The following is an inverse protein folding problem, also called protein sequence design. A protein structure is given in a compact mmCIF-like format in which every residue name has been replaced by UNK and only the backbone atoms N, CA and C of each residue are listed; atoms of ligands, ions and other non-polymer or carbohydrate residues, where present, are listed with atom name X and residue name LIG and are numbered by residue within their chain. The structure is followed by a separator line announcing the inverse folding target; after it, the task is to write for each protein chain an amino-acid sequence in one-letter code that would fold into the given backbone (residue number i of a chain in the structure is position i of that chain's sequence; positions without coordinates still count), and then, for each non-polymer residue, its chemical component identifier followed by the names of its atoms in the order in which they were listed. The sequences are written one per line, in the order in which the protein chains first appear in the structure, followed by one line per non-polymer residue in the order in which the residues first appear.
data_IF_638043705758
#
_entry.id   IF_638043705758
#
_cell.length_a   1.000
_cell.length_b   1.000
_cell.length_c   1.000
_cell.angle_alpha   90.00
_cell.angle_beta   90.00
_cell.angle_gamma   90.00
#
_symmetry.space_group_name_H-M   'P 1'
#
loop_
_entity.id
_entity.type
_entity.pdbx_description
1 polymer ?
#
# COMPACT_ATOMS: atom_id res chain seq x y z
N UNK A 1 -2.93 32.59 23.14
CA UNK A 1 -3.20 31.49 22.31
C UNK A 1 -4.36 30.26 23.04
N UNK A 2 -5.20 30.58 22.83
CA UNK A 2 -6.20 29.41 23.48
C UNK A 2 -6.09 28.22 22.96
N UNK A 3 -5.69 27.14 24.24
CA UNK A 3 -5.19 26.00 23.96
C UNK A 3 -6.71 25.21 23.49
N UNK A 4 -6.54 25.03 22.53
CA UNK A 4 -8.21 24.05 22.07
C UNK A 4 -7.75 22.51 22.79
N UNK A 5 -8.80 22.46 23.37
CA UNK A 5 -8.93 21.19 24.02
C UNK A 5 -8.63 19.83 23.00
N UNK A 6 -8.04 18.39 23.80
CA UNK A 6 -7.36 17.40 23.02
C UNK A 6 -8.89 16.94 22.54
N UNK A 7 -10.02 17.18 22.65
CA UNK A 7 -11.24 16.65 22.42
C UNK A 7 -11.44 17.14 21.23
N UNK A 8 -10.81 18.21 20.59
CA UNK A 8 -11.22 18.84 18.98
C UNK A 8 -9.98 17.98 17.72
N UNK A 9 -9.50 17.06 18.62
CA UNK A 9 -8.11 16.35 17.52
C UNK A 9 -8.68 14.99 17.48
N UNK A 10 -9.69 14.56 16.92
CA UNK A 10 -9.79 13.39 15.97
C UNK A 10 -8.39 12.64 15.72
N UNK A 11 -7.75 11.90 16.52
CA UNK A 11 -6.48 11.14 16.74
C UNK A 11 -6.27 9.52 15.92
N UNK A 12 -5.95 8.94 15.34
CA UNK A 12 -5.75 7.79 15.03
C UNK A 12 -4.20 6.74 14.81
N UNK A 13 -4.43 6.52 17.06
CA UNK A 13 -3.13 5.70 17.27
C UNK A 13 -2.56 4.66 16.33
N UNK A 14 -1.65 4.62 15.43
CA UNK A 14 -0.78 3.39 15.08
C UNK A 14 0.15 2.95 15.32
N UNK A 15 0.33 1.43 15.47
CA UNK A 15 1.34 0.90 16.44
C UNK A 15 2.27 0.64 15.36
N UNK A 16 3.32 1.04 15.20
CA UNK A 16 4.51 0.26 14.39
C UNK A 16 4.70 -1.15 15.09
N UNK A 17 4.67 -1.97 14.40
CA UNK A 17 5.31 -3.53 14.35
C UNK A 17 6.36 -4.00 13.54
N UNK A 18 7.17 -3.16 13.23
CA UNK A 18 8.50 -3.03 12.17
C UNK A 18 9.28 -3.90 13.63
N UNK A 19 10.03 -4.83 13.05
CA UNK A 19 10.93 -5.30 13.78
C UNK A 19 10.84 -5.93 15.51
N UNK A 20 9.14 -5.71 15.47
CA UNK A 20 8.48 -6.59 16.67
C UNK A 20 8.57 -8.63 16.75
N UNK A 21 8.81 -8.79 17.42
CA UNK A 21 8.41 -10.44 17.60
C UNK A 21 7.63 -11.08 16.94
N UNK A 22 6.56 -11.07 16.58
CA UNK A 22 5.17 -10.92 15.57
C UNK A 22 5.19 -10.54 14.23
N UNK A 23 6.24 -9.82 13.81
CA UNK A 23 6.00 -9.19 12.41
C UNK A 23 6.64 -9.94 11.33
N UNK A 24 7.05 -10.74 11.44
CA UNK A 24 8.15 -12.28 10.50
C UNK A 24 6.65 -12.93 10.50
N UNK A 25 6.16 -13.43 11.87
CA UNK A 25 5.12 -14.24 11.90
C UNK A 25 3.46 -13.58 11.45
N UNK A 26 3.52 -12.39 11.53
CA UNK A 26 2.32 -11.63 11.05
C UNK A 26 2.12 -11.47 9.70
N UNK A 27 3.53 -11.62 8.83
CA UNK A 27 3.66 -10.91 7.68
C UNK A 27 3.16 -12.79 6.63
N UNK A 28 3.87 -13.60 7.30
CA UNK A 28 3.94 -14.92 7.29
C UNK A 28 2.31 -16.17 7.12
N UNK A 29 1.64 -15.56 7.90
CA UNK A 29 0.26 -15.76 8.50
C UNK A 29 -0.74 -14.91 7.16
N UNK A 30 -0.42 -13.70 6.65
CA UNK A 30 -1.08 -12.54 6.36
C UNK A 30 -0.76 -13.46 4.57
N UNK A 31 0.04 -13.78 4.32
CA UNK A 31 0.08 -14.51 2.65
C UNK A 31 -0.75 -15.61 2.96
N UNK A 32 -1.09 -16.56 4.02
CA UNK A 32 -2.05 -17.45 4.11
C UNK A 32 -3.55 -16.90 3.92
N UNK A 33 -3.93 -15.93 4.64
CA UNK A 33 -5.50 -15.17 4.62
C UNK A 33 -5.72 -14.42 3.85
N UNK A 34 -4.63 -13.69 3.50
CA UNK A 34 -5.17 -12.99 2.12
C UNK A 34 -5.46 -13.60 1.04
N UNK A 35 -5.47 -15.15 0.93
CA UNK A 35 -6.05 -15.32 -0.19
C UNK A 35 -7.67 -15.52 -0.05
N UNK A 36 -7.91 -15.56 1.27
CA UNK A 36 -9.46 -15.45 1.16
C UNK A 36 -10.16 -14.05 0.64
N UNK A 37 -9.51 -12.87 0.59
CA UNK A 37 -10.07 -11.62 0.35
C UNK A 37 -10.87 -11.73 -1.11
N UNK A 38 -10.34 -12.42 -2.41
CA UNK A 38 -10.70 -12.32 -3.48
C UNK A 38 -12.61 -13.20 -3.53
N UNK A 39 -12.69 -14.33 -2.22
CA UNK A 39 -13.38 -14.66 -1.98
C UNK A 39 -14.48 -14.94 -1.10
N UNK A 40 -14.39 -13.25 -0.89
CA UNK A 40 -15.62 -12.34 -0.29
C UNK A 40 -16.26 -11.76 -1.27
N UNK A 41 -17.51 -11.90 -1.92
CA UNK A 41 -18.24 -10.99 -2.47
C UNK A 41 -18.21 -10.14 -2.36
N UNK A 42 -18.49 -9.49 -1.29
CA UNK A 42 -19.26 -8.03 -0.95
C UNK A 42 -17.30 -7.14 -0.83
N UNK A 43 -16.61 -7.70 -1.01
CA UNK A 43 -15.42 -6.83 -0.83
C UNK A 43 -14.52 -6.76 -2.21
N UNK A 44 -14.51 -5.01 -1.73
CA UNK A 44 -13.68 -4.48 -2.69
C UNK A 44 -12.39 -4.09 -2.65
N UNK A 45 -12.07 -4.92 -3.90
CA UNK A 45 -10.45 -4.55 -3.99
C UNK A 45 -9.60 -2.95 -4.28
N UNK A 46 -10.52 -2.25 -4.99
CA UNK A 46 -10.18 -1.25 -5.53
C UNK A 46 -11.62 -0.50 -6.47
N UNK A 47 -11.55 1.01 -6.90
CA UNK A 47 -12.44 1.52 -7.27
C UNK A 47 -12.72 1.46 -8.56
N UNK A 48 -11.96 0.45 -9.44
CA UNK A 48 -11.55 -0.10 -10.91
C UNK A 48 -13.16 -1.45 -10.83
N UNK A 49 -12.79 -1.93 -9.85
CA UNK A 49 -13.76 -3.58 -9.11
C UNK A 49 -14.97 -2.87 -8.96
N UNK A 50 -15.10 -1.59 -8.15
CA UNK A 50 -16.36 -0.92 -7.99
C UNK A 50 -17.35 -0.34 -9.07
N UNK A 51 -16.33 0.66 -9.86
CA UNK A 51 -17.22 1.06 -11.13
C UNK A 51 -17.60 -0.27 -12.27
N UNK A 52 -16.28 -1.60 -12.34
CA UNK A 52 -17.45 -2.68 -13.13
C UNK A 52 -18.72 -3.01 -12.63
N UNK A 53 -18.92 -3.13 -10.98
CA UNK A 53 -19.75 -3.86 -10.30
C UNK A 53 -21.32 -3.15 -10.43
N UNK A 54 -20.68 -1.60 -10.43
CA UNK A 54 -22.06 -0.55 -10.99
C UNK A 54 -22.47 -0.86 -12.00
N UNK A 55 -21.40 -1.47 -12.80
CA UNK A 55 -21.85 -1.12 -15.39
C UNK A 55 -22.62 -2.25 -15.10
N UNK A 56 -22.37 -3.27 -14.18
CA UNK A 56 -23.14 -4.62 -14.17
C UNK A 56 -24.84 -4.61 -14.02
N UNK A 57 -24.54 -3.69 -12.54
CA UNK A 57 -25.72 -3.76 -12.07
C UNK A 57 -26.71 -3.28 -12.73
N UNK A 58 -28.23 -3.79 -12.29
CA UNK A 58 -29.45 -3.09 -13.41
C UNK A 58 -29.96 -2.44 -12.72
N UNK A 59 -29.77 -0.90 -13.32
CA UNK A 59 -30.55 0.23 -12.34
C UNK A 59 -31.65 0.73 -13.10
N UNK A 60 -32.45 1.08 -12.50
CA UNK A 60 -33.60 0.72 -12.35
C UNK A 60 -33.79 2.60 -11.93
N UNK A 61 -34.75 3.39 -12.39
CA UNK A 61 -35.20 4.56 -11.62
C UNK A 61 -35.67 4.89 -10.21
N UNK A 62 -36.28 3.98 -9.66
CA UNK A 62 -36.57 3.44 -8.68
C UNK A 62 -35.19 3.44 -7.50
N UNK A 63 -34.49 2.92 -8.41
CA UNK A 63 -33.46 2.52 -6.97
C UNK A 63 -33.04 3.82 -6.28
N UNK A 64 -32.68 3.56 -5.02
CA UNK A 64 -31.79 3.93 -3.93
C UNK A 64 -30.68 3.70 -3.93
N UNK A 65 -29.61 4.81 -3.43
CA UNK A 65 -28.42 4.70 -3.37
C UNK A 65 -27.73 5.57 -2.39
N UNK A 66 -26.84 5.10 -1.36
CA UNK A 66 -26.61 5.66 0.13
C UNK A 66 -25.39 4.53 0.19
N UNK A 67 -24.54 5.62 0.70
CA UNK A 67 -22.86 5.39 1.08
C UNK A 67 -23.20 4.91 2.85
N UNK A 68 -22.74 3.87 3.72
CA UNK A 68 -22.70 3.64 4.67
C UNK A 68 -21.07 3.39 4.82
N UNK A 69 -20.65 4.62 6.26
CA UNK A 69 -19.74 4.61 6.79
C UNK A 69 -19.55 3.37 8.45
N UNK A 70 -18.80 2.70 8.90
CA UNK A 70 -18.62 2.22 9.71
C UNK A 70 -17.73 3.09 10.61
N UNK A 71 -18.39 3.53 11.57
CA UNK A 71 -17.98 4.68 12.50
C UNK A 71 -16.57 3.27 13.41
N UNK A 72 -15.57 3.82 13.10
CA UNK A 72 -14.16 3.59 13.99
C UNK A 72 -13.88 1.80 13.88
N UNK A 73 -14.04 0.90 13.05
CA UNK A 73 -14.21 -0.30 12.43
C UNK A 73 -12.79 -0.88 13.48
N UNK A 74 -11.64 -0.47 12.88
CA UNK A 74 -10.52 -1.42 14.03
C UNK A 74 -10.55 -1.47 15.43
N UNK A 75 -11.32 -0.08 15.80
CA UNK A 75 -11.39 -0.16 17.45
C UNK A 75 -12.34 -1.44 17.86
N UNK A 76 -13.57 -1.02 17.15
CA UNK A 76 -14.46 -1.96 17.64
C UNK A 76 -14.78 -3.62 16.92
N UNK A 77 -13.88 -3.30 16.17
CA UNK A 77 -13.65 -5.05 16.02
C UNK A 77 -13.55 -5.89 17.01
N UNK A 78 -14.43 -7.00 17.70
CA UNK A 78 -13.89 -8.01 18.53
C UNK A 78 -13.13 -9.04 18.39
N UNK A 79 -12.03 -9.12 18.71
CA UNK A 79 -10.81 -10.44 18.14
C UNK A 79 -11.54 -11.64 18.00
N UNK A 80 -12.03 -12.30 18.96
CA UNK A 80 -12.84 -13.56 19.17
C UNK A 80 -13.65 -13.76 17.84
N UNK A 81 -14.37 -12.67 17.81
CA UNK A 81 -15.88 -12.79 16.78
C UNK A 81 -15.05 -12.78 15.20
N UNK A 82 -13.89 -11.88 15.27
CA UNK A 82 -13.26 -11.59 13.78
C UNK A 82 -12.14 -13.14 13.34
N UNK A 83 -11.47 -13.95 14.68
CA UNK A 83 -11.04 -15.51 13.91
C UNK A 83 -12.07 -16.34 14.04
N UNK A 84 -13.48 -15.96 14.85
CA UNK A 84 -14.39 -16.81 14.57
C UNK A 84 -14.83 -16.52 12.90
N UNK A 85 -15.15 -15.54 12.36
CA UNK A 85 -15.27 -15.61 11.04
C UNK A 85 -14.39 -15.70 9.59
N UNK A 86 -13.00 -15.71 10.29
CA UNK A 86 -11.67 -16.42 9.74
C UNK A 86 -11.83 -17.63 9.64
N UNK A 87 -12.45 -18.44 10.70
CA UNK A 87 -12.35 -19.85 11.10
C UNK A 87 -13.38 -20.34 9.83
N UNK A 88 -14.58 -19.84 10.21
CA UNK A 88 -15.66 -20.07 9.23
C UNK A 88 -15.27 -20.30 7.31
N UNK A 89 -14.73 -18.89 6.98
CA UNK A 89 -13.55 -18.63 5.80
C UNK A 89 -12.57 -19.58 5.23
N UNK A 90 -12.20 -20.45 6.51
CA UNK A 90 -11.02 -21.12 6.47
C UNK A 90 -11.57 -22.26 5.85
N UNK A 91 -12.65 -23.12 6.78
CA UNK A 91 -13.49 -24.06 6.48
C UNK A 91 -13.93 -24.42 4.88
N UNK A 92 -14.65 -23.13 5.17
CA UNK A 92 -15.61 -22.69 3.47
C UNK A 92 -14.50 -23.10 1.96
N UNK A 93 -13.44 -22.65 2.41
CA UNK A 93 -12.76 -22.32 1.05
C UNK A 93 -10.91 -23.28 1.27
N UNK A 94 -11.29 -24.24 2.54
CA UNK A 94 -10.15 -25.08 2.59
C UNK A 94 -9.23 -25.86 1.32
N UNK A 95 -10.03 -26.08 -0.13
CA UNK A 95 -9.64 -26.92 -0.62
C UNK A 95 -8.43 -25.32 -1.60
N UNK A 96 -9.02 -24.25 -1.36
CA UNK A 96 -8.25 -23.23 -2.77
C UNK A 96 -7.67 -22.45 -1.63
N UNK A 97 -6.88 -22.77 -0.56
CA UNK A 97 -5.89 -21.88 -0.14
C UNK A 97 -4.64 -22.89 0.42
N UNK A 98 -3.40 -22.54 -0.55
CA UNK A 98 -2.56 -22.74 0.45
C UNK A 98 -1.64 -22.34 1.61
N UNK A 99 -1.85 -23.26 2.61
CA UNK A 99 -1.65 -23.31 4.29
C UNK A 99 0.15 -23.45 4.30
N UNK A 100 0.96 -23.71 3.52
CA UNK A 100 2.22 -24.41 3.65
C UNK A 100 2.18 -25.31 4.51
N UNK A 101 1.92 -25.90 4.92
CA UNK A 101 1.80 -27.28 5.46
C UNK A 101 1.24 -26.78 6.95
N UNK A 102 0.36 -25.62 7.27
CA UNK A 102 -0.19 -25.48 8.57
C UNK A 102 -2.05 -25.86 8.92
N UNK A 103 -1.95 -26.53 9.61
CA UNK A 103 -3.35 -26.92 10.19
C UNK A 103 -3.90 -25.47 10.59
N UNK A 104 -5.42 -25.53 10.04
CA UNK A 104 -6.38 -24.50 10.62
C UNK A 104 -5.95 -23.99 11.69
N UNK A 105 -6.13 -25.24 13.01
CA UNK A 105 -5.74 -24.91 14.40
C UNK A 105 -4.30 -23.53 14.75
N UNK A 106 -3.41 -24.23 14.17
CA UNK A 106 -2.11 -24.26 14.03
C UNK A 106 -2.20 -22.32 13.53
N UNK A 107 -2.97 -22.14 12.75
CA UNK A 107 -3.25 -21.07 12.26
C UNK A 107 -3.78 -19.89 13.02
N UNK A 108 -4.73 -20.27 13.63
CA UNK A 108 -5.98 -20.03 14.43
C UNK A 108 -4.85 -19.04 15.52
N UNK A 109 -4.46 -20.06 16.37
CA UNK A 109 -3.17 -20.00 17.35
C UNK A 109 -2.21 -18.85 17.66
N UNK A 110 -1.72 -19.08 16.02
CA UNK A 110 -0.18 -18.10 15.76
C UNK A 110 -1.12 -17.00 15.63
N UNK A 111 -1.78 -16.40 14.52
CA UNK A 111 -3.06 -15.63 14.66
C UNK A 111 -3.64 -14.71 16.12
N UNK A 112 -4.12 -15.85 16.70
CA UNK A 112 -4.36 -15.27 18.13
C UNK A 112 -3.16 -14.80 19.02
N UNK A 113 -1.88 -15.47 18.60
CA UNK A 113 -1.10 -14.55 19.49
C UNK A 113 -0.28 -13.76 18.89
N UNK A 114 -0.57 -13.41 17.64
CA UNK A 114 -0.21 -12.34 16.61
C UNK A 114 -0.96 -11.20 17.32
N UNK A 115 -2.28 -11.50 17.45
CA UNK A 115 -3.58 -10.06 18.07
C UNK A 115 -3.08 -10.16 19.62
N UNK A 116 -2.72 -10.50 20.29
CA UNK A 116 -2.20 -9.75 22.17
C UNK A 116 -0.62 -9.78 22.04
N UNK A 117 -0.19 -9.54 20.83
CA UNK A 117 1.06 -8.79 20.88
C UNK A 117 1.05 -7.49 20.27
N UNK A 118 0.19 -6.92 20.95
CA UNK A 118 -0.30 -5.19 20.64
C UNK A 118 0.79 -4.16 21.83
N UNK A 119 2.06 -4.48 22.11
CA UNK A 119 2.41 -3.81 22.92
C UNK A 119 3.33 -3.18 22.57
N UNK A 120 3.21 -1.73 22.93
CA UNK A 120 3.98 -0.26 22.10
C UNK A 120 3.96 1.09 23.78
N UNK A 121 5.12 1.45 23.46
CA UNK A 121 5.93 2.34 24.53
C UNK A 121 5.92 3.74 23.62
N UNK A 122 4.62 4.64 24.98
CA UNK A 122 4.74 5.85 24.96
C UNK A 122 5.26 6.44 25.81
N UNK A 123 6.04 7.54 25.76
CA UNK A 123 6.41 8.39 26.87
C UNK A 123 7.30 7.99 28.10
N UNK A 124 7.98 6.85 27.52
CA UNK A 124 8.75 6.10 28.84
C UNK A 124 8.02 4.83 29.47
N UNK A 125 6.39 4.56 28.84
CA UNK A 125 6.09 3.63 29.60
C UNK A 125 5.03 2.40 28.47
N UNK A 126 4.76 1.53 28.71
CA UNK A 126 4.14 0.16 28.06
C UNK A 126 3.09 0.13 28.09
N UNK A 127 2.39 0.03 27.18
CA UNK A 127 0.37 0.04 26.73
C UNK A 127 0.19 -0.60 25.76
N UNK A 128 -0.72 -1.90 25.89
CA UNK A 128 -1.23 -2.55 25.24
C UNK A 128 -2.63 -2.14 24.97
N UNK A 129 -3.36 -2.22 23.66
CA UNK A 129 -4.85 -2.23 23.21
C UNK A 129 -5.60 -3.36 23.55
N UNK A 130 -6.02 -2.90 24.48
CA UNK A 130 -7.37 -4.52 25.17
C UNK A 130 -8.73 -4.69 24.01
N UNK A 131 -8.64 -3.47 23.46
CA UNK A 131 -9.95 -3.89 22.83
C UNK A 131 -9.81 -3.33 21.14
N UNK A 132 -9.95 -4.46 20.05
CA UNK A 132 -9.51 -3.61 18.36
C UNK A 132 -8.88 -4.60 18.50
N UNK A 133 -8.30 -4.29 16.92
CA UNK A 133 -7.60 -4.85 15.63
C UNK A 133 -6.43 -3.58 16.22
N UNK A 134 -5.21 -3.87 16.27
CA UNK A 134 -4.19 -2.79 16.32
C UNK A 134 -3.78 -2.02 15.12
N UNK A 135 -4.00 -0.78 14.57
CA UNK A 135 -4.05 -0.02 13.11
C UNK A 135 -2.38 -0.25 13.24
N UNK A 136 -2.01 -1.07 11.75
CA UNK A 136 -0.61 -0.44 12.17
C UNK A 136 -0.57 -2.24 12.00
N UNK A 137 -0.96 -3.19 12.51
CA UNK A 137 -0.77 -5.00 12.39
C UNK A 137 -0.94 -5.36 11.22
N UNK A 138 -0.49 -6.24 10.28
CA UNK A 138 -0.54 -6.98 9.03
C UNK A 138 -1.66 -7.40 8.98
N UNK A 139 -2.12 -8.14 9.75
CA UNK A 139 -3.51 -9.02 10.03
C UNK A 139 -4.80 -8.45 10.20
N UNK A 140 -4.48 -6.91 10.86
CA UNK A 140 -5.76 -6.40 11.20
C UNK A 140 -6.55 -5.85 9.60
N UNK A 141 -6.57 -5.86 8.54
CA UNK A 141 -7.27 -5.36 7.65
C UNK A 141 -7.61 -6.67 6.98
N UNK A 142 -7.08 -7.87 7.37
CA UNK A 142 -7.84 -9.29 6.62
C UNK A 142 -9.06 -9.35 7.48
N UNK A 143 -8.63 -9.42 8.89
CA UNK A 143 -9.16 -9.31 10.31
C UNK A 143 -10.43 -8.54 9.84
N UNK A 144 -10.55 -7.46 9.72
CA UNK A 144 -11.56 -6.45 9.66
C UNK A 144 -12.25 -6.84 8.63
N UNK A 145 -12.20 -7.30 7.21
CA UNK A 145 -13.07 -7.68 6.30
C UNK A 145 -13.44 -9.05 6.59
N UNK A 146 -12.92 -9.55 7.27
CA UNK A 146 -13.68 -11.36 7.60
C UNK A 146 -14.95 -11.18 8.43
N UNK A 147 -14.04 -10.39 9.75
CA UNK A 147 -15.53 -9.99 10.62
C UNK A 147 -16.83 -9.35 10.16
N UNK A 148 -16.79 -8.17 9.08
CA UNK A 148 -17.59 -7.37 8.30
C UNK A 148 -18.54 -8.48 7.59
N UNK A 149 -17.47 -9.81 6.93
CA UNK A 149 -18.09 -10.73 6.04
C UNK A 149 -19.38 -11.28 6.59
N UNK A 150 -18.93 -11.43 7.88
CA UNK A 150 -20.06 -12.28 8.60
C UNK A 150 -21.47 -11.01 8.97
N UNK A 151 -20.82 -9.43 9.45
CA UNK A 151 -21.93 -8.70 9.90
C UNK A 151 -22.59 -8.59 8.38
N UNK A 152 -22.05 -8.05 7.48
CA UNK A 152 -23.34 -8.18 5.98
C UNK A 152 -23.94 -9.39 5.42
N UNK A 153 -23.91 -10.21 6.17
CA UNK A 153 -24.57 -11.81 5.39
C UNK A 153 -26.18 -11.26 5.61
N UNK A 154 -26.81 -10.76 6.61
CA UNK A 154 -27.78 -10.76 6.71
C UNK A 154 -28.76 -10.04 5.96
N UNK A 155 -27.54 -8.82 5.61
CA UNK A 155 -28.30 -8.09 3.98
C UNK A 155 -28.31 -8.75 3.16
N UNK A 156 -26.94 -9.11 2.71
CA UNK A 156 -26.76 -9.84 1.57
C UNK A 156 -27.76 -11.12 1.22
N UNK A 157 -28.37 -11.80 2.56
CA UNK A 157 -29.62 -12.70 2.20
C UNK A 157 -31.15 -11.59 1.55
N UNK A 158 -31.59 -10.28 2.08
CA UNK A 158 -32.40 -9.59 1.11
C UNK A 158 -32.44 -9.57 -0.46
N UNK A 159 -31.01 -9.69 -0.46
CA UNK A 159 -30.52 -9.67 -2.47
C UNK A 159 -30.94 -7.84 -2.33
N UNK A 160 -30.30 -7.01 -1.79
CA UNK A 160 -29.67 -5.27 -2.53
C UNK A 160 -29.20 -5.86 -3.97
N UNK A 161 -30.00 -5.17 -4.94
CA UNK A 161 -29.29 -4.89 -6.32
C UNK A 161 -28.34 -4.76 -6.34
N UNK A 162 -27.80 -3.82 -5.31
CA UNK A 162 -26.09 -3.76 -5.03
C UNK A 162 -25.46 -3.71 -3.62
N UNK A 163 -24.45 -4.67 -2.84
CA UNK A 163 -24.16 -4.18 -1.61
C UNK A 163 -22.19 -4.79 -2.23
N UNK A 164 -21.49 -3.58 -1.77
CA UNK A 164 -19.82 -3.71 -2.05
C UNK A 164 -19.78 -2.59 -1.16
N UNK A 165 -18.35 -3.15 -0.54
CA UNK A 165 -17.60 -2.33 0.87
C UNK A 165 -16.12 -2.58 0.33
N UNK A 166 -15.61 -1.17 0.62
CA UNK A 166 -14.25 -1.09 0.61
C UNK A 166 -13.54 -0.83 2.29
N UNK A 167 -13.12 -2.09 2.65
CA UNK A 167 -12.96 -1.88 4.22
C UNK A 167 -14.11 -1.34 5.16
N UNK A 168 -13.55 -0.27 5.55
CA UNK A 168 -14.87 0.58 6.14
C UNK A 168 -16.33 0.98 5.46
N UNK A 169 -15.79 1.76 4.50
CA UNK A 169 -17.10 2.55 3.43
C UNK A 169 -17.65 1.45 2.46
N UNK A 170 -19.21 1.39 2.79
CA UNK A 170 -19.45 0.55 2.14
C UNK A 170 -20.56 1.40 1.12
N UNK A 171 -21.80 0.91 -0.08
CA UNK A 171 -21.89 1.53 -1.57
C UNK A 171 -23.23 0.28 -1.61
N UNK A 172 -23.97 0.67 -0.82
CA UNK A 172 -25.66 0.01 -1.14
C UNK A 172 -26.27 1.00 -2.40
N UNK A 173 -27.01 -0.38 -3.11
CA UNK A 173 -28.02 0.10 -3.66
C UNK A 173 -29.57 -0.93 -3.49
N UNK A 174 -30.62 -0.26 -3.53
CA UNK A 174 -31.73 -1.36 -3.34
C UNK A 174 -32.49 -0.74 -4.05
N UNK A 175 -34.03 -1.61 -3.91
CA UNK A 175 -34.98 -1.08 -5.14
C UNK A 175 -35.95 0.04 -4.18
N UNK A 176 -35.95 0.08 -3.52
CA UNK A 176 -36.61 0.71 -2.29
C UNK A 176 -36.43 1.56 -1.45
N UNK A 177 -36.56 2.59 -1.18
CA UNK A 177 -35.94 3.48 0.58
C UNK A 177 -36.46 3.07 1.51
N UNK A 178 -37.55 2.09 1.61
CA UNK A 178 -38.34 1.19 2.64
C UNK A 178 -36.81 0.19 3.12
N UNK A 179 -36.49 -0.80 1.69
CA UNK A 179 -35.53 -1.49 1.79
C UNK A 179 -34.36 -0.93 2.06
N UNK A 180 -33.41 0.09 1.73
CA UNK A 180 -32.34 0.95 2.03
C UNK A 180 -32.30 0.56 3.89
N UNK A 181 -33.54 1.59 4.30
CA UNK A 181 -33.62 1.94 6.08
C UNK A 181 -33.42 0.45 6.23
N UNK A 182 -34.42 -0.29 6.01
CA UNK A 182 -34.20 -1.91 6.41
C UNK A 182 -33.21 -2.44 6.48
N UNK A 183 -31.87 -2.23 5.66
CA UNK A 183 -30.62 -2.83 5.43
C UNK A 183 -29.91 -2.20 6.41
N UNK A 184 -30.26 -0.61 6.44
CA UNK A 184 -29.43 0.05 7.58
C UNK A 184 -29.76 -0.05 9.07
N UNK A 185 -30.73 -0.38 9.39
CA UNK A 185 -31.57 -1.03 10.55
C UNK A 185 -30.52 -2.39 10.65
N UNK A 186 -30.76 -3.23 9.76
CA UNK A 186 -30.15 -4.35 10.18
C UNK A 186 -28.65 -4.67 10.27
N UNK A 187 -27.75 -4.15 9.80
CA UNK A 187 -26.54 -3.84 10.02
C UNK A 187 -25.76 -3.26 11.30
N UNK A 188 -26.68 -2.03 11.54
CA UNK A 188 -26.65 -1.54 12.97
C UNK A 188 -27.17 -2.52 14.06
N UNK A 189 -27.97 -3.60 14.18
CA UNK A 189 -28.42 -4.99 14.93
C UNK A 189 -27.02 -5.95 15.00
N UNK A 190 -26.66 -5.80 13.81
CA UNK A 190 -25.69 -7.22 14.19
C UNK A 190 -24.64 -6.88 15.24
N UNK A 191 -24.13 -5.70 15.88
CA UNK A 191 -23.30 -5.71 16.92
C UNK A 191 -23.19 -4.80 17.70
N UNK A 192 -23.33 -4.79 18.97
CA UNK A 192 -23.05 -4.11 19.84
C UNK A 192 -22.51 -3.04 20.23
N UNK A 193 -20.96 -2.87 19.17
CA UNK A 193 -20.02 -2.00 18.87
C UNK A 193 -19.72 -1.70 17.90
N UNK A 194 -20.59 -1.75 16.59
CA UNK A 194 -20.33 -1.59 15.12
C UNK A 194 -21.37 -0.95 15.06
N UNK A 195 -21.36 0.72 14.46
CA UNK A 195 -22.35 0.99 14.32
C UNK A 195 -21.91 2.16 12.54
N UNK A 196 -22.47 2.02 12.02
CA UNK A 196 -22.95 2.71 10.71
C UNK A 196 -23.64 3.86 10.80
N UNK A 197 -22.55 4.90 9.74
CA UNK A 197 -23.54 6.14 9.61
C UNK A 197 -23.82 6.24 8.35
N UNK A 198 -25.38 6.83 7.15
CA UNK A 198 -25.24 7.11 6.15
C UNK A 198 -25.08 8.07 5.70
N UNK A 199 -24.87 8.40 4.34
CA UNK A 199 -24.65 9.40 3.35
C UNK A 199 -25.90 9.06 2.34
N UNK A 200 -26.47 9.85 2.32
CA UNK A 200 -27.63 10.09 0.69
C UNK A 200 -27.16 10.90 -0.36
N UNK A 201 -27.20 11.00 -1.56
CA UNK A 201 -26.92 11.66 -2.69
C UNK A 201 -27.49 13.12 -2.34
N UNK A 202 -26.45 13.74 -2.72
CA UNK A 202 -26.88 15.79 -2.69
C UNK A 202 -26.63 15.75 -3.95
N UNK A 203 -27.76 16.47 -4.54
CA UNK A 203 -27.90 16.98 -6.09
C UNK A 203 -27.98 15.84 -6.84
N UNK A 204 -28.14 14.56 -6.75
CA UNK A 204 -28.09 13.41 -7.21
C UNK A 204 -26.73 12.52 -7.42
N UNK A 205 -25.68 13.21 -6.52
CA UNK A 205 -24.12 12.74 -6.43
C UNK A 205 -23.77 12.54 -5.07
N UNK A 206 -23.55 11.03 -5.33
CA UNK A 206 -23.12 10.41 -4.07
C UNK A 206 -21.57 10.11 -4.34
N UNK A 207 -20.99 10.67 -3.13
CA UNK A 207 -19.61 10.40 -2.99
C UNK A 207 -19.01 8.68 -2.59
N UNK A 208 -18.11 8.39 -3.31
CA UNK A 208 -17.96 7.24 -2.94
C UNK A 208 -16.24 7.03 -3.14
N UNK A 209 -15.52 6.42 -2.10
CA UNK A 209 -14.09 6.20 -2.58
C UNK A 209 -13.41 7.95 -2.99
N UNK A 210 -12.88 7.82 -4.38
CA UNK A 210 -12.54 8.98 -4.95
C UNK A 210 -12.67 8.98 -5.90
N UNK A 211 -14.55 8.73 -6.14
CA UNK A 211 -15.38 9.04 -7.12
C UNK A 211 -16.66 9.44 -6.75
N UNK A 212 -17.47 10.20 -7.60
CA UNK A 212 -18.81 10.48 -7.35
C UNK A 212 -19.89 10.10 -8.50
N UNK A 213 -21.10 9.26 -7.92
CA UNK A 213 -21.57 8.56 -8.47
C UNK A 213 -22.99 9.32 -9.34
N UNK A 214 -23.99 9.43 -9.84
CA UNK A 214 -24.82 9.35 -10.17
C UNK A 214 -25.73 8.36 -11.17
N UNK A 215 -26.96 8.37 -10.83
CA UNK A 215 -28.02 7.41 -12.11
C UNK A 215 -28.78 8.51 -12.37
N UNK A 216 -29.08 8.49 -13.88
CA UNK A 216 -29.98 9.33 -14.25
C UNK A 216 -30.71 8.78 -15.90
N UNK A 217 -32.03 8.24 -15.42
CA UNK A 217 -32.34 7.79 -16.70
C UNK A 217 -31.67 5.76 -16.84
N UNK A 218 -31.51 5.13 -15.51
CA UNK A 218 -30.79 3.80 -15.78
C UNK A 218 -29.20 4.00 -16.00
N UNK A 219 -28.67 5.32 -16.85
CA UNK A 219 -27.41 5.88 -16.93
C UNK A 219 -26.82 5.79 -15.67
N UNK A 220 -25.84 5.64 -15.49
CA UNK A 220 -24.58 5.47 -14.49
C UNK A 220 -23.71 7.06 -15.00
N UNK A 221 -23.59 7.99 -14.47
CA UNK A 221 -22.79 9.09 -14.75
C UNK A 221 -21.46 9.02 -13.74
N UNK A 222 -20.35 8.72 -13.58
CA UNK A 222 -19.10 8.63 -12.65
C UNK A 222 -18.46 9.75 -13.10
N UNK A 223 -18.07 10.33 -11.63
CA UNK A 223 -16.55 11.27 -12.04
C UNK A 223 -15.55 11.52 -10.87
N UNK A 224 -14.59 12.24 -11.20
CA UNK A 224 -13.66 11.56 -9.96
C UNK A 224 -13.61 13.10 -9.09
N UNK A 225 -13.87 12.58 -7.91
CA UNK A 225 -13.98 13.18 -6.50
C UNK A 225 -12.75 13.40 -5.54
N UNK A 226 -12.90 14.18 -4.84
CA UNK A 226 -12.15 14.86 -3.52
C UNK A 226 -12.72 15.15 -2.60
N UNK A 227 -11.99 14.37 -1.60
CA UNK A 227 -13.11 14.72 -0.34
C UNK A 227 -13.23 16.09 -0.04
N UNK A 228 -13.89 16.88 0.73
CA UNK A 228 -13.76 18.79 1.02
C UNK A 228 -12.64 18.95 2.30
N UNK A 229 -12.67 17.95 2.68
CA UNK A 229 -11.30 17.68 4.08
C UNK A 229 -9.95 18.13 3.15
N UNK A 230 -9.96 17.60 2.22
CA UNK A 230 -8.48 17.22 1.44
C UNK A 230 -7.48 18.55 1.04
N UNK A 231 -6.67 18.58 1.81
CA UNK A 231 -5.71 19.49 1.59
C UNK A 231 -5.07 19.78 0.19
N UNK A 232 -5.55 19.03 -0.91
CA UNK A 232 -4.96 18.78 -1.80
C UNK A 232 -3.54 18.80 -1.96
N UNK A 233 -2.40 18.02 -0.61
CA UNK A 233 -1.25 18.24 -0.17
C UNK A 233 -0.61 16.57 -0.77
N UNK A 234 0.30 16.45 -1.92
CA UNK A 234 0.69 15.68 -2.50
C UNK A 234 2.35 15.75 -2.42
N UNK A 235 3.75 14.94 -2.48
CA UNK A 235 4.68 15.05 -2.49
C UNK A 235 5.12 16.06 -2.99
N UNK A 236 5.74 16.96 -2.38
CA UNK A 236 6.39 18.63 -3.06
C UNK A 236 7.27 17.99 -3.72
N UNK A 237 7.59 18.88 -4.62
CA UNK A 237 8.48 18.81 -6.37
C UNK A 237 9.55 18.90 -5.47
N UNK A 238 10.07 20.38 -4.28
CA UNK A 238 10.97 19.99 -3.77
C UNK A 238 11.92 19.44 -2.87
N UNK A 239 10.80 18.24 -2.44
CA UNK A 239 10.89 17.35 -1.69
C UNK A 239 12.43 16.51 -2.16
N UNK A 240 13.15 15.78 -0.87
CA UNK A 240 14.28 15.05 -1.39
C UNK A 240 14.21 13.81 -1.60
N UNK A 241 12.44 13.36 -2.03
CA UNK A 241 11.78 11.91 -3.25
C UNK A 241 12.76 11.95 -4.54
N UNK A 242 13.06 10.65 -4.47
CA UNK A 242 13.37 10.12 -5.53
C UNK A 242 12.51 10.83 -7.12
N UNK A 243 12.89 11.69 -7.94
CA UNK A 243 12.77 12.07 -8.85
C UNK A 243 11.47 11.11 -9.81
N UNK A 244 11.53 9.99 -9.83
CA UNK A 244 10.71 8.82 -10.61
C UNK A 244 9.20 8.71 -9.28
N UNK A 245 9.52 8.55 -7.87
CA UNK A 245 8.37 8.76 -7.07
C UNK A 245 7.68 10.11 -7.13
N UNK A 246 8.29 10.77 -7.04
CA UNK A 246 7.35 12.49 -7.15
C UNK A 246 6.83 12.39 -9.29
N UNK A 247 7.34 11.70 -9.68
CA UNK A 247 6.66 11.95 -11.10
C UNK A 247 5.75 10.64 -11.24
N UNK A 248 5.76 9.77 -10.50
CA UNK A 248 4.77 8.79 -10.66
C UNK A 248 3.56 9.37 -9.61
N UNK A 249 3.86 9.88 -8.78
CA UNK A 249 2.43 10.46 -7.77
C UNK A 249 1.72 11.18 -8.59
N UNK A 250 2.17 12.33 -9.56
CA UNK A 250 1.09 13.25 -10.31
C UNK A 250 1.14 12.57 -11.39
N UNK A 251 1.47 11.39 -12.30
CA UNK A 251 1.44 10.78 -13.19
C UNK A 251 -0.36 10.09 -12.58
N UNK A 252 -0.11 9.31 -11.54
CA UNK A 252 -0.82 8.43 -11.00
C UNK A 252 -2.14 9.33 -10.48
N UNK A 253 -1.88 10.39 -10.33
CA UNK A 253 -3.13 11.18 -9.75
C UNK A 253 -3.75 11.78 -11.13
N UNK A 254 -3.32 12.19 -12.22
CA UNK A 254 -3.79 12.98 -13.57
C UNK A 254 -4.86 11.45 -14.27
N UNK A 255 -3.64 10.66 -13.90
CA UNK A 255 -4.80 8.92 -14.78
C UNK A 255 -5.39 8.83 -13.79
N UNK A 256 -5.64 8.59 -12.82
CA UNK A 256 -6.80 8.39 -12.12
C UNK A 256 -8.02 9.16 -11.80
N UNK A 257 -7.96 10.98 -12.37
CA UNK A 257 -8.27 11.91 -11.79
C UNK A 257 -9.36 11.58 -13.52
N UNK A 258 -8.96 11.01 -14.37
CA UNK A 258 -9.23 10.69 -16.07
C UNK A 258 -9.93 9.56 -16.17
N UNK A 259 -9.39 8.35 -15.43
CA UNK A 259 -10.06 6.89 -15.95
C UNK A 259 -11.21 6.87 -15.48
N UNK A 260 -11.43 7.18 -14.47
CA UNK A 260 -13.34 6.67 -14.67
C UNK A 260 -14.26 7.84 -15.01
N UNK A 261 -14.17 9.35 -15.45
CA UNK A 261 -14.70 10.13 -15.68
C UNK A 261 -15.60 9.46 -16.97
N UNK A 262 -17.20 9.29 -17.23
CA UNK A 262 -18.15 8.71 -18.09
C UNK A 262 -17.69 9.86 -19.33
N UNK A 263 -18.17 11.00 -19.08
CA UNK A 263 -18.32 12.30 -20.31
C UNK A 263 -16.79 13.03 -20.09
N UNK A 264 -16.75 13.92 -21.10
CA UNK A 264 -15.66 14.41 -21.75
C UNK A 264 -15.20 15.85 -20.74
N UNK A 265 -16.62 16.19 -20.89
CA UNK A 265 -16.35 17.58 -19.76
C UNK A 265 -15.89 17.25 -18.26
N UNK A 266 -16.27 16.16 -17.66
CA UNK A 266 -15.95 16.01 -16.10
C UNK A 266 -14.49 15.26 -16.06
N UNK A 267 -14.46 15.08 -17.08
CA UNK A 267 -12.88 14.23 -17.28
C UNK A 267 -12.10 15.60 -17.81
N UNK A 268 -12.06 16.64 -18.48
CA UNK A 268 -11.37 17.79 -18.79
C UNK A 268 -11.23 18.65 -17.04
N UNK A 269 -12.80 19.13 -16.70
CA UNK A 269 -12.91 19.63 -15.08
C UNK A 269 -11.95 18.58 -14.28
N UNK A 270 -11.61 16.97 -14.18
CA UNK A 270 -11.20 16.97 -13.45
C UNK A 270 -9.75 16.85 -13.59
N UNK A 271 -9.52 16.79 -15.06
CA UNK A 271 -7.92 16.64 -15.60
C UNK A 271 -7.19 18.13 -15.11
N UNK A 272 -7.86 19.02 -15.66
CA UNK A 272 -7.87 20.78 -14.92
C UNK A 272 -7.69 20.85 -13.39
N UNK A 273 -8.20 20.09 -12.42
CA UNK A 273 -7.75 20.56 -11.03
C UNK A 273 -7.12 19.33 -10.94
N UNK A 274 -6.67 18.33 -11.16
CA UNK A 274 -5.19 17.65 -10.83
C UNK A 274 -3.86 18.60 -11.41
N UNK A 275 -3.89 18.99 -12.33
CA UNK A 275 -2.92 19.99 -12.93
C UNK A 275 -2.94 21.27 -12.06
N UNK A 276 -4.13 22.02 -11.47
CA UNK A 276 -3.94 22.94 -10.40
C UNK A 276 -3.22 22.52 -9.33
N UNK A 277 -3.76 21.26 -8.82
CA UNK A 277 -3.09 20.64 -7.32
C UNK A 277 -1.60 20.02 -7.65
N UNK A 278 -1.01 19.86 -8.62
CA UNK A 278 0.20 19.20 -9.09
C UNK A 278 0.62 20.77 -9.42
N UNK A 279 0.46 22.12 -10.04
CA UNK A 279 1.36 23.28 -9.71
C UNK A 279 1.33 24.01 -8.17
N UNK A 280 0.17 23.54 -7.83
CA UNK A 280 0.35 24.26 -6.10
C UNK A 280 1.18 23.28 -5.24
N UNK A 281 1.44 22.11 -5.88
CA UNK A 281 2.56 21.69 -5.05
C UNK A 281 4.41 21.66 -5.68
N UNK A 282 4.27 22.88 -6.64
CA UNK A 282 5.65 23.17 -7.11
C UNK A 282 5.80 22.67 -8.34
N UNK A 283 4.97 21.96 -8.97
CA UNK A 283 5.48 20.97 -10.57
C UNK A 283 4.91 21.78 -11.18
N UNK A 284 6.22 22.15 -12.14
CA UNK A 284 6.04 22.97 -13.66
C UNK A 284 5.15 22.42 -14.10
N UNK A 285 3.87 22.45 -14.37
CA UNK A 285 2.82 22.28 -15.58
C UNK A 285 3.58 22.06 -16.71
N UNK A 286 4.58 21.33 -17.68
CA UNK A 286 5.10 21.81 -18.61
C UNK A 286 4.03 21.19 -19.69
N UNK A 287 3.48 21.92 -20.55
CA UNK A 287 1.93 21.29 -21.24
C UNK A 287 2.17 19.81 -21.71
N UNK A 288 1.04 19.17 -21.36
CA UNK A 288 1.09 17.89 -22.05
C UNK A 288 1.75 18.00 -23.08
N UNK A 289 2.69 18.20 -23.66
CA UNK A 289 2.97 17.31 -25.19
C UNK A 289 2.83 16.33 -25.16
N UNK A 290 2.03 16.06 -25.56
CA UNK A 290 1.83 14.71 -26.67
C UNK A 290 3.34 14.31 -27.17
N UNK A 291 4.08 13.45 -26.69
CA UNK A 291 5.01 12.91 -26.71
C UNK A 291 4.37 12.23 -27.88
N UNK A 292 5.06 12.25 -29.36
CA UNK A 292 4.35 11.51 -30.52
C UNK A 292 4.85 10.02 -30.13
N UNK A 293 4.18 8.63 -30.06
CA UNK A 293 4.63 7.58 -30.04
C UNK A 293 6.27 7.77 -30.02
N UNK A 294 7.06 7.24 -29.18
CA UNK A 294 8.64 7.33 -29.50
C UNK A 294 8.53 6.10 -30.61
N UNK A 295 9.32 7.11 -31.82
CA UNK A 295 9.68 6.38 -32.85
C UNK A 295 11.12 5.99 -31.90
N UNK A 296 11.34 4.42 -31.90
CA UNK A 296 12.72 4.40 -31.05
C UNK A 296 13.39 4.84 -31.91
N UNK A 297 14.08 5.58 -30.78
CA UNK A 297 15.33 6.25 -31.10
C UNK A 297 16.42 4.96 -30.64
N UNK A 298 16.72 4.82 -31.83
CA UNK A 298 17.71 3.37 -32.39
C UNK A 298 18.94 4.28 -31.50
N UNK A 299 19.23 4.40 -29.90
CA UNK A 299 20.96 4.35 -30.09
C UNK A 299 21.27 2.62 -30.04
N UNK A 300 21.53 2.67 -31.55
CA UNK A 300 22.02 1.25 -32.43
C UNK A 300 23.76 1.17 -31.34
N UNK A 301 23.63 0.38 -30.02
CA UNK A 301 24.69 -0.62 -29.78
C UNK A 301 24.30 -1.68 -29.91
N UNK A 302 25.42 -2.64 -30.85
CA UNK A 302 24.94 -4.15 -31.54
C UNK A 302 24.68 -4.97 -30.96
N UNK A 303 24.26 -4.47 -29.83
CA UNK A 303 23.24 -5.91 -28.93
C UNK A 303 21.81 -5.91 -28.68
N UNK A 304 21.09 -5.19 -29.93
CA UNK A 304 19.79 -4.72 -30.54
C UNK A 304 19.03 -5.85 -31.40
N UNK A 305 19.63 -6.60 -31.84
CA UNK A 305 19.25 -7.99 -32.91
C UNK A 305 19.22 -9.35 -31.68
N UNK A 306 19.62 -9.26 -30.72
CA UNK A 306 19.46 -10.83 -30.04
C UNK A 306 18.21 -11.04 -29.20
N UNK A 307 17.45 -11.99 -29.35
CA UNK A 307 15.82 -12.01 -28.41
C UNK A 307 16.68 -12.24 -26.96
N UNK A 308 16.37 -11.98 -26.11
CA UNK A 308 16.12 -12.40 -24.68
C UNK A 308 15.71 -14.05 -24.55
N UNK A 309 16.31 -14.48 -24.11
CA UNK A 309 15.81 -15.98 -23.40
C UNK A 309 16.01 -15.98 -21.91
N UNK A 310 14.96 -15.35 -21.21
CA UNK A 310 14.39 -15.00 -19.36
C UNK A 310 14.25 -16.68 -18.77
N UNK A 311 15.42 -16.60 -18.10
CA UNK A 311 14.83 -17.58 -17.41
C UNK A 311 15.30 -17.99 -15.82
N UNK A 312 14.84 -18.60 -14.79
CA UNK A 312 14.99 -18.40 -13.74
C UNK A 312 16.26 -18.62 -13.23
N UNK A 313 17.26 -18.28 -12.15
CA UNK A 313 18.41 -18.34 -12.32
C UNK A 313 18.20 -19.69 -10.70
N UNK A 314 19.10 -20.63 -11.12
CA UNK A 314 18.99 -22.17 -10.44
C UNK A 314 20.82 -22.46 -10.18
N UNK A 315 21.34 -22.38 -11.17
CA UNK A 315 22.94 -22.54 -10.61
C UNK A 315 23.66 -22.21 -11.66
N UNK A 316 25.11 -21.60 -11.46
CA UNK A 316 26.01 -21.74 -12.49
C UNK A 316 26.28 -22.65 -13.50
N UNK A 317 25.92 -23.37 -13.23
CA UNK A 317 26.36 -25.30 -13.60
C UNK A 317 24.70 -25.33 -14.73
N UNK A 318 23.84 -25.29 -14.34
CA UNK A 318 22.66 -25.38 -15.18
C UNK A 318 22.48 -23.71 -16.10
N UNK A 319 22.93 -22.85 -15.71
CA UNK A 319 22.80 -21.69 -16.82
C UNK A 319 24.23 -21.69 -18.13
N UNK A 320 24.95 -22.66 -17.49
CA UNK A 320 26.12 -23.13 -18.30
C UNK A 320 25.48 -24.06 -19.16
N UNK A 321 25.11 -24.94 -18.98
CA UNK A 321 24.01 -25.85 -19.94
C UNK A 321 23.26 -25.44 -21.09
N UNK A 322 22.43 -24.99 -20.29
CA UNK A 322 21.57 -23.82 -21.25
C UNK A 322 22.02 -22.95 -22.21
N UNK A 323 23.26 -22.40 -21.72
CA UNK A 323 24.35 -21.44 -23.03
C UNK A 323 24.81 -22.80 -23.86
N UNK A 324 25.29 -23.97 -23.45
CA UNK A 324 25.77 -24.50 -24.34
C UNK A 324 24.67 -25.45 -25.15
N UNK A 325 23.29 -25.21 -24.77
CA UNK A 325 22.31 -25.88 -25.40
C UNK A 325 22.08 -24.96 -26.78
N UNK A 326 22.54 -23.33 -26.23
CA UNK A 326 22.15 -22.12 -27.43
C UNK A 326 22.98 -22.31 -28.54
N UNK A 327 24.06 -22.62 -28.28
CA UNK A 327 25.65 -22.72 -29.15
C UNK A 327 25.64 -23.87 -29.82
N UNK A 328 25.13 -24.94 -29.18
CA UNK A 328 25.24 -26.37 -29.85
C UNK A 328 23.55 -26.43 -31.13
N UNK A 329 23.52 -25.69 -30.54
CA UNK A 329 21.93 -24.70 -32.16
C UNK A 329 21.81 -24.14 -32.46
N UNK A 330 23.12 -22.91 -32.86
CA UNK A 330 23.45 -22.34 -33.52
C UNK A 330 23.21 -21.18 -33.35
N UNK A 331 21.92 -20.93 -32.27
CA UNK A 331 21.69 -19.50 -31.91
C UNK A 331 22.12 -18.79 -31.36
N UNK A 332 23.59 -18.55 -30.83
CA UNK A 332 24.36 -17.53 -30.14
C UNK A 332 24.21 -16.15 -30.51
N UNK A 333 23.81 -15.69 -32.16
CA UNK A 333 24.09 -14.83 -32.79
C UNK A 333 22.58 -14.49 -32.62
N UNK A 334 21.50 -15.31 -32.40
CA UNK A 334 20.02 -14.48 -32.25
C UNK A 334 19.54 -14.37 -31.15
N UNK A 335 19.95 -14.96 -30.03
CA UNK A 335 19.51 -15.16 -28.38
C UNK A 335 20.52 -14.98 -27.43
N UNK A 336 20.47 -14.51 -26.65
CA UNK A 336 21.06 -14.11 -25.05
C UNK A 336 20.45 -14.63 -24.02
N UNK A 337 20.80 -15.13 -23.15
CA UNK A 337 20.25 -16.11 -21.97
C UNK A 337 20.26 -14.92 -20.74
N UNK A 338 19.30 -14.63 -20.11
CA UNK A 338 19.23 -13.74 -19.04
C UNK A 338 18.81 -14.51 -18.10
N UNK A 339 19.72 -14.47 -17.00
CA UNK A 339 19.44 -15.29 -15.44
C UNK A 339 18.58 -14.24 -14.78
N UNK A 340 17.38 -14.16 -14.90
CA UNK A 340 16.35 -13.25 -14.24
C UNK A 340 16.33 -14.30 -12.23
N UNK A 341 16.91 -13.47 -11.19
CA UNK A 341 17.52 -14.16 -9.95
C UNK A 341 16.20 -14.37 -9.40
N UNK A 342 16.13 -15.44 -8.56
CA UNK A 342 14.80 -16.04 -8.29
C UNK A 342 14.71 -15.62 -6.90
N UNK A 343 13.72 -15.02 -6.75
CA UNK A 343 12.68 -14.13 -4.90
C UNK A 343 12.68 -15.60 -4.54
N UNK A 344 13.57 -15.16 -4.09
CA UNK A 344 14.46 -16.76 -2.61
C UNK A 344 13.70 -15.93 -1.62
N UNK A 345 13.51 -16.75 -0.53
CA UNK A 345 13.13 -16.65 1.02
C UNK A 345 13.71 -15.33 1.46
N UNK A 346 15.07 -15.08 1.29
CA UNK A 346 16.40 -14.48 1.93
C UNK A 346 15.67 -13.43 1.43
N UNK A 347 15.61 -12.98 -0.19
CA UNK A 347 15.05 -11.36 -0.43
C UNK A 347 13.94 -11.05 0.03
N UNK A 348 12.62 -12.42 -0.29
CA UNK A 348 11.33 -12.16 0.79
C UNK A 348 11.61 -11.70 2.63
N UNK A 349 12.73 -12.18 2.90
CA UNK A 349 13.07 -12.14 4.53
C UNK A 349 13.90 -10.91 5.09
N UNK A 350 14.49 -10.18 3.88
CA UNK A 350 15.66 -9.44 4.40
C UNK A 350 14.91 -7.98 4.10
N UNK A 351 14.15 -7.79 3.67
CA UNK A 351 13.06 -6.21 3.28
C UNK A 351 12.73 -5.50 4.48
N UNK A 352 13.10 -6.01 5.52
CA UNK A 352 13.06 -5.06 6.84
C UNK A 352 13.91 -5.95 7.97
N UNK A 353 14.91 -5.39 8.06
CA UNK A 353 16.31 -5.51 9.14
C UNK A 353 16.76 -4.00 9.58
N UNK A 354 15.93 -3.31 9.80
CA UNK A 354 16.30 -2.13 10.23
C UNK A 354 17.31 -1.63 11.64
N UNK A 355 16.89 -2.93 12.45
CA UNK A 355 17.12 -2.97 13.81
C UNK A 355 18.14 -4.30 13.98
N UNK A 356 18.55 -5.12 13.36
CA UNK A 356 19.56 -5.57 13.69
C UNK A 356 20.98 -5.90 13.38
N UNK A 357 21.63 -4.96 13.04
CA UNK A 357 23.16 -4.29 12.71
C UNK A 357 23.54 -4.40 14.43
N UNK A 358 23.99 -5.78 15.27
CA UNK A 358 25.33 -5.11 16.08
C UNK A 358 26.89 -4.97 15.29
N UNK A 359 27.38 -3.94 15.63
CA UNK A 359 28.69 -3.37 15.32
C UNK A 359 29.49 -4.80 15.38
N UNK A 360 30.09 -4.90 14.58
CA UNK A 360 31.19 -6.11 14.81
C UNK A 360 32.80 -5.41 14.54
N UNK A 361 32.64 -4.03 14.03
CA UNK A 361 34.37 -3.40 14.46
C UNK A 361 34.55 -3.44 15.62
N UNK A 362 35.87 -3.87 16.29
CA UNK A 362 36.88 -3.59 17.27
C UNK A 362 37.05 -1.79 17.52
N UNK A 363 37.26 -1.07 16.12
CA UNK A 363 37.22 -0.07 16.22
C UNK A 363 36.79 1.09 15.24
N UNK A 364 35.12 0.89 15.66
CA UNK A 364 34.43 1.58 14.58
C UNK A 364 34.18 3.24 15.08
N UNK A 365 34.45 3.99 13.87
CA UNK A 365 34.59 5.18 14.13
C UNK A 365 32.94 5.94 14.00
N UNK A 366 31.90 5.00 13.63
CA UNK A 366 30.68 5.27 13.69
C UNK A 366 29.85 5.72 14.90
N UNK A 367 29.96 4.49 15.56
CA UNK A 367 28.91 3.49 17.00
C UNK A 367 29.14 4.77 17.79
N UNK A 368 30.73 5.11 18.33
CA UNK A 368 31.09 6.39 19.69
C UNK A 368 30.24 7.75 19.28
N UNK A 369 29.72 7.86 17.92
CA UNK A 369 28.87 8.89 18.18
C UNK A 369 27.57 8.77 17.73
N UNK A 370 27.66 8.02 17.18
CA UNK A 370 26.03 7.33 16.92
C UNK A 370 25.15 6.19 17.86
N UNK A 371 24.11 5.86 17.05
CA UNK A 371 23.71 4.53 17.96
C UNK A 371 24.20 2.78 17.64
N UNK A 372 24.51 1.84 18.24
CA UNK A 372 25.33 0.42 18.19
C UNK A 372 24.59 -0.12 17.08
N UNK A 373 24.93 -0.20 15.47
CA UNK A 373 24.87 -0.54 14.39
C UNK A 373 24.76 0.26 13.23
N UNK A 374 24.77 2.06 13.61
CA UNK A 374 24.72 2.59 12.67
C UNK A 374 25.87 2.75 11.22
N UNK A 375 26.93 2.35 11.80
CA UNK A 375 27.78 1.89 10.97
C UNK A 375 27.64 0.97 9.79
N UNK A 376 26.58 0.37 9.83
CA UNK A 376 26.24 -0.81 8.68
C UNK A 376 25.09 -0.27 8.15
N UNK A 377 24.51 1.25 8.12
CA UNK A 377 23.57 1.20 7.75
C UNK A 377 23.62 1.94 5.99
N UNK A 378 23.15 1.84 5.32
CA UNK A 378 23.29 1.87 3.92
C UNK A 378 21.71 3.04 3.49
N UNK A 379 22.32 4.01 2.39
CA UNK A 379 21.11 5.12 1.98
C UNK A 379 20.56 5.77 3.04
N UNK A 380 22.10 6.09 3.90
CA UNK A 380 21.64 7.14 5.11
C UNK A 380 22.12 8.69 4.59
N UNK A 381 21.76 9.42 5.04
CA UNK A 381 21.90 11.04 4.81
C UNK A 381 23.04 11.42 6.13
N UNK A 382 24.49 12.07 5.77
CA UNK A 382 25.13 11.73 6.67
C UNK A 382 25.67 13.49 6.40
N UNK A 383 26.03 14.16 8.00
CA UNK A 383 26.95 15.58 7.64
C UNK A 383 28.10 15.41 8.41
N UNK A 384 29.04 16.00 7.90
CA UNK A 384 30.33 15.55 8.44
C UNK A 384 30.57 17.23 8.43
N UNK A 385 31.21 17.48 9.90
CA UNK A 385 32.05 19.31 10.05
C UNK A 385 33.53 19.23 10.38
N UNK A 386 34.19 19.67 9.72
CA UNK A 386 35.18 19.83 9.57
C UNK A 386 35.63 21.35 10.53
N UNK A 387 36.55 20.45 11.66
CA UNK A 387 36.45 20.81 12.98
C UNK A 387 38.05 22.06 12.54
N UNK A 388 38.59 22.33 11.67
CA UNK A 388 39.62 23.01 11.52
C UNK A 388 39.24 24.45 10.56
N UNK A 389 38.15 24.32 9.86
CA UNK A 389 37.67 25.28 9.11
C UNK A 389 35.85 25.81 8.94
N UNK A 390 35.43 24.28 9.91
CA UNK A 390 33.89 24.81 9.96
C UNK A 390 33.20 24.27 8.69
N UNK A 391 33.58 24.11 7.58
CA UNK A 391 32.89 23.76 6.31
C UNK A 391 32.19 22.38 6.40
N UNK A 392 30.59 22.42 5.81
CA UNK A 392 30.23 21.51 6.42
C UNK A 392 30.21 20.10 4.83
N UNK A 393 30.22 19.11 5.35
CA UNK A 393 30.01 18.25 4.08
C UNK A 393 28.79 17.43 3.94
N UNK A 394 27.56 17.15 3.57
CA UNK A 394 26.71 16.84 3.34
C UNK A 394 26.65 15.34 2.53
N UNK A 395 26.65 13.76 2.99
CA UNK A 395 26.58 12.98 1.86
C UNK A 395 25.59 12.24 1.81
N UNK A 396 25.00 11.20 0.89
CA UNK A 396 24.31 10.01 1.07
C UNK A 396 25.53 9.05 0.49
N UNK A 397 24.92 7.48 1.31
CA UNK A 397 26.07 6.58 1.18
C UNK A 397 24.97 5.80 0.55
N UNK A 398 25.92 5.05 -0.44
CA UNK A 398 25.28 4.11 -1.37
C UNK A 398 25.92 2.79 -0.88
N UNK A 399 27.04 2.69 0.09
CA UNK A 399 27.46 1.74 0.74
C UNK A 399 27.51 1.41 2.25
N UNK A 400 27.98 1.01 2.90
CA UNK A 400 27.82 1.33 4.57
C UNK A 400 28.58 2.69 5.21
N UNK A 401 27.34 3.11 5.51
CA UNK A 401 28.30 3.85 6.47
C UNK A 401 29.95 4.44 6.64
N UNK A 402 30.40 3.09 7.66
CA UNK A 402 31.67 2.97 8.31
C UNK A 402 32.44 3.16 7.29
N UNK A 403 32.39 2.20 6.03
CA UNK A 403 33.24 2.35 4.81
C UNK A 403 33.48 4.01 3.87
N UNK A 404 31.86 4.35 4.06
CA UNK A 404 31.89 5.70 3.36
C UNK A 404 32.95 6.78 4.16
N UNK A 405 32.53 6.69 5.73
CA UNK A 405 33.67 7.22 6.35
C UNK A 405 35.14 7.31 6.41
N UNK A 406 35.11 5.82 5.95
CA UNK A 406 36.96 5.59 5.85
C UNK A 406 37.44 6.11 4.46
N UNK A 407 36.56 6.06 3.81
CA UNK A 407 36.80 6.64 2.47
C UNK A 407 37.20 8.16 2.45
N UNK A 408 36.55 9.03 3.39
CA UNK A 408 36.47 10.33 3.41
C UNK A 408 37.27 10.59 4.09
N UNK A 409 38.65 9.88 5.41
CA UNK A 409 39.39 10.23 6.74
C UNK A 409 40.98 9.52 5.53
N UNK A 410 40.62 8.40 4.86
CA UNK A 410 41.64 8.62 3.64
C UNK A 410 41.59 9.31 2.93
N UNK A 411 40.98 9.64 2.34
CA UNK A 411 40.94 10.80 0.84
C UNK A 411 41.78 12.07 1.63
N UNK A 412 41.22 12.57 3.23
CA UNK A 412 42.05 13.92 3.76
C UNK A 412 43.33 13.39 3.56
N UNK A 413 43.72 12.04 4.19
CA UNK A 413 45.04 11.68 4.42
C UNK A 413 46.24 12.32 2.99
N UNK A 414 45.58 12.00 1.74
CA UNK A 414 46.05 11.42 0.52
C UNK A 414 46.33 12.76 -0.01
N UNK A 415 45.90 13.74 0.74
CA UNK A 415 45.76 15.28 0.00
C UNK A 415 44.85 15.63 -1.34
N UNK A 416 44.40 14.66 -1.95
CA UNK A 416 43.44 14.46 -3.00
C UNK A 416 41.91 15.32 -2.64
N UNK A 417 42.34 16.48 -2.95
CA UNK A 417 41.05 17.21 -3.48
C UNK A 417 40.22 16.77 -4.25
N UNK A 418 39.12 15.52 -4.20
CA UNK A 418 38.34 15.05 -5.59
C UNK A 418 36.96 16.08 -5.14
N UNK A 419 36.56 17.07 -6.62
CA UNK A 419 35.55 18.16 -6.40
C UNK A 419 34.41 16.95 -5.74
N UNK A 420 33.88 18.14 -4.78
CA UNK A 420 33.18 17.64 -3.77
C UNK A 420 33.61 17.08 -2.61
N UNK A 421 34.65 17.37 -1.80
CA UNK A 421 35.14 17.18 -0.72
C UNK A 421 35.73 18.07 0.10
N UNK A 422 35.17 18.57 1.39
CA UNK A 422 36.31 19.84 1.60
C UNK A 422 37.46 19.06 2.28
#
# INVERSE_FOLDING_TARGET
MHSMSAEVFKIRPIISCVGGPTDRISWFLNKIVSQLLPKIPSHLSNTEQFVQYLRNAELDQTCVMESFDVTSLYTNVQNDSALQALSELLDKHARDINTFGLSKARILILIRKCLKCNIFKWSGKYFSQIRGLAMGQRLAPVLAICFMSRIEEPVLARLPVLYCRYIDDCCVITSTQHEMDECFRVLNEQSQYIRLTRETPRDGWLPYLNTQIKVSDGILHVKWYQKESSKNIIIHAKSAHPSTVKRSVVRNMIKTATKFCTHEDDRWESRSLALRIASSNGYSTLRYQHRPPRVANQSRTPRDKKLPLCIPFFSDKVSAAFQQCILRAQLQDDVFLVNIPNDNIKRQLVRNRLYDTQCVLEQCVVCPQGKIGDCAKVGVVYQLECLACHSLYIGETGRMLSVRIKEHIAAKKRGKHTVGAP
#
